data_IF_982044661836
#
_entry.id   IF_982044661836
#
_cell.length_a   1.000
_cell.length_b   1.000
_cell.length_c   1.000
_cell.angle_alpha   90.00
_cell.angle_beta   90.00
_cell.angle_gamma   90.00
#
_symmetry.space_group_name_H-M   'P 1'
#
loop_
_entity.id
_entity.type
_entity.pdbx_description
1 polymer ?
#
# COMPACT_ATOMS: atom_id res chain seq x y z
N UNK A 1 -17.76 2.58 -4.18
CA UNK A 1 -16.61 3.63 -2.75
C UNK A 1 -15.09 2.81 -3.36
N UNK A 2 -14.07 3.07 -3.92
CA UNK A 2 -12.79 2.28 -3.59
C UNK A 2 -12.18 2.18 -1.93
N UNK A 3 -12.18 1.12 -1.56
CA UNK A 3 -10.98 0.71 -0.47
C UNK A 3 -9.92 0.06 -0.21
N UNK A 4 -9.24 0.39 0.43
CA UNK A 4 -7.92 -0.07 0.56
C UNK A 4 -7.76 -1.48 0.15
N UNK A 5 -9.08 -2.53 0.55
CA UNK A 5 -8.76 -3.53 0.14
C UNK A 5 -9.17 -4.20 -0.95
N UNK A 6 -9.88 -3.39 -1.73
CA UNK A 6 -9.98 -3.55 -3.44
C UNK A 6 -8.39 -3.18 -4.04
N UNK A 7 -8.11 -2.15 -3.42
CA UNK A 7 -6.70 -1.63 -4.30
C UNK A 7 -5.60 -2.79 -3.93
N UNK A 8 -5.52 -2.95 -2.51
CA UNK A 8 -4.55 -4.72 -2.11
C UNK A 8 -4.88 -5.84 -3.26
N UNK A 9 -6.03 -6.29 -3.67
CA UNK A 9 -6.46 -6.92 -4.46
C UNK A 9 -5.96 -6.94 -5.55
N UNK A 10 -5.96 -5.30 -6.74
CA UNK A 10 -5.02 -5.36 -7.24
C UNK A 10 -3.82 -5.95 -7.28
N UNK A 11 -2.94 -5.23 -6.42
CA UNK A 11 -1.45 -5.77 -6.16
C UNK A 11 -1.41 -7.62 -5.86
N UNK A 12 -2.29 -7.94 -5.12
CA UNK A 12 -2.06 -9.56 -5.09
C UNK A 12 -2.27 -10.33 -6.71
N UNK A 13 -3.55 -9.70 -7.32
CA UNK A 13 -3.69 -10.11 -8.76
C UNK A 13 -2.36 -10.13 -9.04
N UNK A 14 -1.80 -8.82 -9.33
CA UNK A 14 -0.30 -9.12 -10.04
C UNK A 14 0.69 -10.30 -9.15
N UNK A 15 0.58 -10.38 -8.48
CA UNK A 15 1.55 -11.18 -7.35
C UNK A 15 1.34 -12.48 -8.00
N UNK A 16 0.23 -12.82 -7.84
CA UNK A 16 -0.46 -14.33 -8.33
C UNK A 16 -0.37 -14.49 -9.98
N UNK A 17 -0.57 -13.56 -10.98
CA UNK A 17 -0.54 -13.46 -12.37
C UNK A 17 1.28 -13.79 -12.72
N UNK A 18 2.24 -13.44 -11.77
CA UNK A 18 3.59 -13.24 -12.17
C UNK A 18 4.18 -14.23 -11.39
N UNK A 19 3.60 -15.07 -10.13
CA UNK A 19 4.06 -16.14 -9.91
C UNK A 19 4.95 -15.06 -8.82
N UNK A 20 4.66 -14.02 -7.96
CA UNK A 20 5.72 -13.61 -7.01
C UNK A 20 5.00 -13.31 -5.54
N UNK A 21 5.54 -13.93 -4.67
CA UNK A 21 4.92 -13.97 -3.36
C UNK A 21 4.74 -12.56 -3.12
N UNK A 22 3.37 -12.30 -2.81
CA UNK A 22 2.83 -11.25 -1.77
C UNK A 22 3.31 -11.90 -0.16
N UNK A 23 3.53 -11.09 0.69
CA UNK A 23 3.30 -11.23 2.17
C UNK A 23 2.77 -10.14 2.85
N UNK A 24 1.91 -10.50 4.10
CA UNK A 24 0.88 -9.32 4.51
C UNK A 24 2.04 -8.09 4.37
N UNK A 25 2.93 -8.00 4.91
CA UNK A 25 4.09 -6.81 5.07
C UNK A 25 4.21 -5.92 3.73
N UNK A 26 4.82 -7.04 2.74
CA UNK A 26 4.90 -6.49 1.70
C UNK A 26 3.50 -5.69 0.64
N UNK A 27 2.31 -5.95 1.02
CA UNK A 27 1.30 -5.64 0.65
C UNK A 27 0.89 -4.53 1.38
N UNK A 28 0.88 -4.20 2.71
CA UNK A 28 1.11 -2.99 3.49
C UNK A 28 1.80 -1.82 3.08
N UNK A 29 3.26 -1.93 2.59
CA UNK A 29 3.65 -1.60 2.06
C UNK A 29 3.94 -0.68 0.26
N UNK A 30 3.34 -2.17 -0.30
CA UNK A 30 2.88 -1.55 -1.88
C UNK A 30 1.70 -0.81 -1.99
N UNK A 31 0.85 -1.02 -1.02
CA UNK A 31 -0.42 -0.25 -1.06
C UNK A 31 -0.45 1.35 -0.54
N UNK A 32 0.85 1.31 0.24
CA UNK A 32 1.26 2.70 1.03
C UNK A 32 2.19 3.57 -0.24
N UNK A 33 2.83 3.07 -0.90
CA UNK A 33 3.42 3.73 -2.15
C UNK A 33 2.48 4.10 -2.79
N UNK A 34 1.58 2.90 -3.87
CA UNK A 34 0.78 3.05 -4.96
C UNK A 34 -0.32 4.40 -4.23
N UNK A 35 -0.68 4.43 -3.06
CA UNK A 35 -1.41 5.50 -2.00
C UNK A 35 -1.00 7.14 -2.46
N UNK A 36 0.34 6.90 -2.46
CA UNK A 36 1.44 8.10 -2.13
C UNK A 36 1.54 8.98 -3.51
N UNK A 37 1.68 7.69 -4.26
CA UNK A 37 2.24 8.11 -5.89
C UNK A 37 1.15 8.50 -6.07
N UNK A 38 -0.11 8.12 -6.35
CA UNK A 38 -1.66 8.25 -6.69
C UNK A 38 -2.03 9.51 -6.14
N UNK A 39 -1.71 10.07 -4.85
CA UNK A 39 -2.12 11.06 -4.33
C UNK A 39 -1.44 12.33 -4.96
N UNK A 40 0.14 12.03 -5.15
CA UNK A 40 1.10 13.31 -5.72
C UNK A 40 1.04 13.47 -7.03
N UNK A 41 0.14 12.34 -8.10
CA UNK A 41 0.26 12.97 -8.99
C UNK A 41 -1.10 13.35 -9.35
N UNK A 42 -2.22 13.45 -9.14
CA UNK A 42 -3.42 13.41 -8.76
C UNK A 42 -4.21 14.40 -7.97
N UNK A 43 -3.55 14.71 -7.11
CA UNK A 43 -4.08 15.22 -5.90
C UNK A 43 -5.40 14.74 -5.47
N UNK A 44 -6.11 13.70 -5.13
CA UNK A 44 -6.59 12.88 -5.47
C UNK A 44 -6.59 12.04 -3.94
N UNK A 45 -7.91 11.72 -2.61
CA UNK A 45 -7.44 10.44 -2.50
C UNK A 45 -8.14 9.20 -2.77
N UNK A 46 -7.02 8.24 -2.73
CA UNK A 46 -7.21 6.88 -3.00
C UNK A 46 -8.36 6.08 -2.46
N UNK A 47 -8.12 6.25 -1.31
CA UNK A 47 -9.37 5.54 -0.48
C UNK A 47 -9.25 6.33 0.77
N UNK A 48 -10.32 5.82 1.69
CA UNK A 48 -10.45 6.75 2.58
C UNK A 48 -9.82 6.11 4.62
N UNK A 49 -9.42 5.19 4.17
CA UNK A 49 -8.70 4.51 5.51
C UNK A 49 -7.66 5.07 5.26
N UNK A 50 -7.48 5.14 6.96
CA UNK A 50 -6.04 5.97 7.27
C UNK A 50 -4.63 5.05 7.55
N UNK A 51 -3.65 5.65 7.46
CA UNK A 51 -2.05 4.90 7.91
C UNK A 51 -2.24 5.44 9.28
N UNK A 52 -2.12 3.79 9.68
CA UNK A 52 -1.44 3.95 11.39
C UNK A 52 0.11 3.69 11.57
N UNK A 53 0.04 4.55 12.61
CA UNK A 53 1.96 4.32 12.94
C UNK A 53 2.27 3.31 13.70
N UNK A 54 2.69 2.33 12.69
CA UNK A 54 3.46 1.14 13.74
C UNK A 54 5.09 0.57 13.49
N UNK A 55 5.08 -0.15 14.29
CA UNK A 55 6.88 -0.84 14.37
C UNK A 55 7.29 -0.54 12.93
N UNK A 56 6.56 -1.25 12.47
CA UNK A 56 7.33 -1.54 11.01
C UNK A 56 6.54 -0.86 9.94
N UNK A 57 6.19 0.19 9.80
CA UNK A 57 5.89 1.54 8.85
C UNK A 57 4.43 1.70 9.06
N UNK A 58 4.08 2.77 7.72
CA UNK A 58 2.70 2.53 7.74
C UNK A 58 1.89 1.42 7.76
N UNK A 59 0.27 1.05 8.27
CA UNK A 59 -0.43 0.04 8.01
C UNK A 59 -1.87 0.58 7.74
N UNK A 60 -2.38 0.54 7.15
CA UNK A 60 -4.02 0.34 7.00
C UNK A 60 -4.59 -0.93 8.08
N UNK A 61 -5.57 -0.31 8.84
CA UNK A 61 -6.07 -1.36 9.67
C UNK A 61 -6.51 -2.81 8.72
N UNK A 62 -7.62 -2.35 8.17
CA UNK A 62 -8.50 -3.24 7.40
C UNK A 62 -7.70 -4.20 6.66
N UNK A 63 -6.59 -3.75 6.09
CA UNK A 63 -5.67 -4.66 4.96
C UNK A 63 -4.90 -5.53 6.24
N UNK A 64 -4.79 -5.04 7.31
CA UNK A 64 -3.80 -6.03 8.19
C UNK A 64 -4.93 -7.21 9.08
N UNK A 65 -5.91 -6.85 9.24
CA UNK A 65 -6.76 -7.25 10.09
C UNK A 65 -7.53 -8.79 8.74
N UNK A 66 -7.72 -8.48 7.37
CA UNK A 66 -7.86 -9.19 5.82
C UNK A 66 -7.05 -10.28 6.25
N UNK A 67 -5.70 -9.85 6.77
CA UNK A 67 -4.53 -10.70 5.80
C UNK A 67 -3.61 -11.02 7.11
N UNK A 68 -3.87 -10.97 8.27
CA UNK A 68 -2.85 -11.34 9.78
C UNK A 68 -2.66 -12.72 9.98
N UNK A 69 -3.36 -13.59 9.35
CA UNK A 69 -3.23 -14.95 9.46
C UNK A 69 -1.95 -15.75 8.69
N UNK A 70 -1.61 -15.13 7.38
CA UNK A 70 -0.58 -15.42 6.97
C UNK A 70 0.41 -15.12 7.78
N UNK A 71 0.23 -14.28 8.26
CA UNK A 71 2.00 -14.16 9.12
C UNK A 71 2.72 -13.36 8.26
N UNK A 72 4.37 -14.35 8.36
CA UNK A 72 5.55 -13.81 7.53
C UNK A 72 5.32 -14.89 6.45
N UNK A 73 4.33 -15.72 5.94
CA UNK A 73 4.20 -16.11 4.87
C UNK A 73 3.60 -15.33 3.60
N UNK A 74 3.90 -16.04 2.48
CA UNK A 74 2.64 -15.30 0.92
C UNK A 74 1.26 -15.73 1.57
N UNK A 75 0.96 -14.69 1.16
CA UNK A 75 -0.74 -14.77 0.91
C UNK A 75 -1.23 -15.27 -0.30
N UNK A 76 -2.58 -16.10 -0.17
CA UNK A 76 -2.67 -17.34 -0.94
C UNK A 76 -4.31 -17.12 -1.51
N UNK A 77 -4.77 -16.05 -0.76
CA UNK A 77 -6.09 -15.69 -1.55
C UNK A 77 -6.34 -14.02 -1.44
N UNK A 78 -7.81 -14.17 -2.00
CA UNK A 78 -7.94 -12.67 -2.57
C UNK A 78 -8.72 -11.84 -0.99
N UNK A 79 -9.13 -10.88 -0.84
CA UNK A 79 -10.47 -10.40 0.24
C UNK A 79 -11.44 -10.48 -0.75
N UNK A 80 -12.83 -10.74 0.48
CA UNK A 80 -13.72 -11.31 -0.44
C UNK A 80 -14.58 -10.28 0.01
N UNK A 81 -16.13 -9.75 -0.09
CA UNK A 81 -16.68 -9.23 0.45
C UNK A 81 -17.81 -10.07 0.90
N UNK A 82 -19.23 -9.57 1.87
CA UNK A 82 -19.66 -10.26 2.58
C UNK A 82 -20.40 -11.73 1.64
N UNK A 83 -20.75 -11.28 0.44
CA UNK A 83 -21.54 -11.93 -0.66
C UNK A 83 -20.68 -13.19 -1.61
N UNK A 84 -19.28 -13.02 -0.91
CA UNK A 84 -18.32 -13.80 -1.30
C UNK A 84 -17.58 -12.90 -2.83
N UNK A 85 -17.76 -11.94 -3.44
CA UNK A 85 -17.49 -11.42 -4.53
C UNK A 85 -16.12 -10.88 -4.27
N UNK A 86 -15.09 -10.86 -5.01
CA UNK A 86 -13.63 -10.31 -4.93
C UNK A 86 -13.53 -9.10 -5.69
N UNK A 87 -13.54 -7.87 -5.43
CA UNK A 87 -13.80 -6.45 -6.16
C UNK A 87 -11.65 -5.71 -6.17
N UNK A 88 -12.07 -5.14 -7.16
CA UNK A 88 -10.74 -4.99 -7.76
C UNK A 88 -10.85 -3.19 -8.10
N UNK A 89 -10.24 -2.28 -8.15
CA UNK A 89 -10.37 -1.28 -8.84
C UNK A 89 -10.23 -1.75 -10.39
N UNK A 90 -11.02 -1.13 -10.89
CA UNK A 90 -11.15 -1.46 -12.43
C UNK A 90 -10.80 0.13 -13.27
N UNK A 91 -9.08 -0.79 -13.65
CA UNK A 91 -7.80 -0.57 -14.25
C UNK A 91 -8.45 0.06 -15.73
N UNK A 92 -9.20 0.04 -16.22
CA UNK A 92 -9.95 0.49 -17.76
C UNK A 92 -11.06 1.40 -17.44
N UNK A 93 -11.04 2.35 -15.78
CA UNK A 93 -12.12 2.89 -15.81
C UNK A 93 -11.04 4.36 -14.97
N UNK A 94 -10.68 3.72 -14.40
CA UNK A 94 -9.17 4.75 -14.04
C UNK A 94 -7.69 4.40 -14.28
N UNK A 95 -7.42 5.37 -15.33
CA UNK A 95 -6.32 5.51 -15.99
C UNK A 95 -4.86 5.67 -15.17
N UNK A 96 -5.19 7.26 -14.79
CA UNK A 96 -4.47 7.55 -13.52
C UNK A 96 -3.99 6.50 -12.55
N UNK A 97 -5.07 5.71 -11.97
CA UNK A 97 -4.41 4.36 -10.86
C UNK A 97 -3.82 3.64 -11.64
N UNK A 98 -4.41 2.95 -12.85
CA UNK A 98 -3.73 1.87 -13.66
C UNK A 98 -1.79 2.15 -13.91
N UNK A 99 -1.85 3.70 -13.92
CA UNK A 99 -0.54 4.07 -14.03
C UNK A 99 0.27 4.32 -13.25
N UNK A 100 -0.25 4.11 -11.56
CA UNK A 100 0.29 4.52 -10.34
C UNK A 100 0.94 2.95 -10.43
N UNK A 101 -0.13 2.19 -10.01
CA UNK A 101 0.39 0.87 -9.70
C UNK A 101 1.28 0.18 -10.58
N UNK A 102 1.08 0.17 -12.22
CA UNK A 102 2.42 -0.02 -12.83
C UNK A 102 3.73 0.02 -12.12
N UNK A 103 3.44 1.83 -12.39
CA UNK A 103 4.59 2.24 -11.85
C UNK A 103 5.37 1.45 -10.44
N UNK A 104 4.78 1.49 -9.41
CA UNK A 104 4.81 0.94 -8.22
C UNK A 104 5.32 -0.81 -8.66
N UNK A 105 4.47 -0.98 -8.96
CA UNK A 105 4.72 -2.55 -9.44
C UNK A 105 6.06 -2.91 -9.94
N UNK A 106 6.10 -2.43 -10.94
CA UNK A 106 7.79 -2.56 -11.57
C UNK A 106 8.52 -1.92 -11.39
N UNK A 107 8.62 -1.27 -10.07
CA UNK A 107 9.71 -0.99 -9.49
C UNK A 107 10.36 -1.52 -8.25
N UNK A 108 8.84 -2.16 -7.90
CA UNK A 108 9.22 -3.01 -6.03
C UNK A 108 8.60 -4.44 -6.44
N UNK A 109 7.90 -5.02 -6.71
CA UNK A 109 7.50 -6.16 -7.45
C UNK A 109 8.98 -7.02 -6.71
N UNK A 110 9.83 -7.27 -6.66
CA UNK A 110 10.96 -8.04 -6.11
C UNK A 110 11.65 -7.80 -5.18
N UNK A 111 10.87 -6.52 -4.33
CA UNK A 111 11.25 -6.23 -3.02
C UNK A 111 10.33 -6.41 -2.06
N UNK A 112 11.26 -7.75 -1.09
CA UNK A 112 10.47 -7.88 -0.02
C UNK A 112 10.03 -6.60 1.44
N UNK A 113 8.67 -7.30 2.22
CA UNK A 113 8.17 -6.22 2.82
C UNK A 113 9.64 -5.68 4.22
N UNK A 114 10.82 -5.86 4.29
CA UNK A 114 11.84 -5.76 5.03
C UNK A 114 12.34 -4.04 4.68
N UNK A 115 12.95 -4.18 3.41
CA UNK A 115 13.69 -3.34 2.25
C UNK A 115 12.65 -2.32 2.30
N UNK A 116 11.32 -2.24 2.06
CA UNK A 116 10.39 -1.78 1.77
C UNK A 116 10.41 -0.88 3.06
N UNK A 117 9.74 -1.60 4.31
CA UNK A 117 9.87 -0.76 5.35
C UNK A 117 10.69 0.06 5.91
N UNK A 118 11.97 -0.57 5.92
CA UNK A 118 12.91 1.07 5.92
C UNK A 118 12.85 1.82 5.35
N UNK A 119 12.67 2.20 3.68
CA UNK A 119 12.43 2.98 3.04
C UNK A 119 11.53 3.95 3.59
N UNK A 120 10.35 3.56 4.44
CA UNK A 120 9.20 4.36 5.35
C UNK A 120 9.64 4.88 6.33
N UNK A 121 10.48 4.28 6.99
CA UNK A 121 11.68 4.93 8.38
C UNK A 121 12.48 6.34 7.74
N UNK A 122 12.98 6.42 7.29
CA UNK A 122 13.81 7.37 6.39
C UNK A 122 13.03 8.67 6.94
N UNK A 123 14.25 9.72 7.39
CA UNK A 123 14.14 10.89 7.78
C UNK A 123 13.82 11.67 6.81
N UNK A 124 12.51 12.55 6.96
CA UNK A 124 11.40 13.09 6.05
C UNK A 124 10.21 12.47 5.84
N UNK A 125 9.90 11.41 5.65
CA UNK A 125 8.92 10.56 5.28
C UNK A 125 7.44 10.67 6.73
N UNK A 126 6.20 10.37 6.10
CA UNK A 126 5.17 11.46 6.92
C UNK A 126 5.09 9.93 7.65
N UNK A 127 5.35 8.62 8.08
CA UNK A 127 5.57 7.99 9.16
C UNK A 127 6.88 8.45 9.97
N UNK A 128 7.71 8.88 9.77
CA UNK A 128 8.71 9.68 10.34
C UNK A 128 8.51 10.48 11.00
N UNK A 129 8.01 11.59 10.25
CA UNK A 129 7.08 12.89 11.25
C UNK A 129 6.08 12.15 12.31
N UNK A 130 5.09 11.60 11.57
CA UNK A 130 3.98 11.18 12.57
C UNK A 130 4.48 10.81 13.90
N UNK A 131 5.50 9.57 13.87
CA UNK A 131 6.21 8.54 15.05
C UNK A 131 6.89 9.64 15.93
N UNK A 132 7.70 10.62 15.13
CA UNK A 132 8.18 11.82 16.15
C UNK A 132 7.76 12.93 17.03
N UNK A 133 6.27 12.94 16.53
CA UNK A 133 4.92 13.56 16.58
C UNK A 133 4.20 12.91 17.55
N UNK A 134 4.36 11.89 18.00
CA UNK A 134 3.33 10.65 18.67
C UNK A 134 1.79 10.39 18.23
N UNK A 135 1.71 10.38 16.80
CA UNK A 135 0.30 10.89 16.20
C UNK A 135 0.15 9.36 16.01
N UNK A 136 -0.88 9.06 15.87
CA UNK A 136 -1.42 7.71 15.75
C UNK A 136 -1.94 7.46 14.28
N UNK A 137 -2.04 8.35 13.72
CA UNK A 137 -1.69 8.03 12.10
C UNK A 137 -1.22 9.30 11.05
N UNK A 138 -0.76 8.86 9.90
CA UNK A 138 -0.21 9.77 8.95
C UNK A 138 -0.93 10.73 8.71
N UNK A 139 -0.59 12.02 8.89
CA UNK A 139 -1.28 13.46 8.17
C UNK A 139 -1.02 13.19 6.28
N UNK A 140 -2.39 13.48 5.78
CA UNK A 140 -2.15 13.53 3.86
C UNK A 140 -0.96 14.53 3.31
N UNK A 141 -0.98 15.81 4.41
CA UNK A 141 0.01 16.30 3.80
C UNK A 141 0.72 16.15 3.57
N UNK A 142 1.48 15.64 4.85
CA UNK A 142 3.18 14.69 5.11
C UNK A 142 3.18 13.85 3.96
N UNK A 143 2.20 13.23 3.46
CA UNK A 143 2.20 11.90 2.66
C UNK A 143 2.29 13.26 1.44
N UNK A 144 1.73 13.71 1.33
CA UNK A 144 2.03 14.43 -0.45
C UNK A 144 4.06 14.68 -0.51
N UNK A 145 3.77 15.23 0.94
CA UNK A 145 5.09 16.28 0.79
C UNK A 145 6.63 15.14 0.85
N UNK A 146 6.22 13.96 0.76
CA UNK A 146 7.02 12.68 1.27
C UNK A 146 7.96 12.75 -0.71
N UNK A 147 9.01 13.10 -0.15
CA UNK A 147 10.18 12.97 -1.67
C UNK A 147 10.02 11.40 -2.32
N UNK A 148 10.18 11.60 -3.31
CA UNK A 148 10.20 10.18 -4.43
C UNK A 148 11.43 9.07 -3.74
N UNK A 149 11.07 7.99 -3.26
CA UNK A 149 12.49 7.35 -2.94
C UNK A 149 13.23 7.79 -4.32
N UNK A 150 13.99 8.26 -4.49
CA UNK A 150 15.38 7.78 -5.55
C UNK A 150 16.40 6.77 -5.00
N UNK A 151 15.73 5.87 -5.59
CA UNK A 151 17.41 4.80 -5.73
C UNK A 151 18.75 5.56 -6.41
N UNK A 152 19.48 5.36 -5.27
CA UNK A 152 20.67 5.33 -5.86
C UNK A 152 21.60 4.62 -6.34
#
# INVERSE_FOLDING_TARGET
MVTALNVANNVLERGFSEDIDITPMKLQKLVYLIYKKYYQDTDKILFQDRFEVWKYGPVVRSIYDEFKEFGGNAIKRYSKEKNGSVLIVNEKKAADFRECINAIWDKYKLYDGIPLSAMTHKKGTAWYKAAKRQEPYLSIADIKEEEVFVSA
#
